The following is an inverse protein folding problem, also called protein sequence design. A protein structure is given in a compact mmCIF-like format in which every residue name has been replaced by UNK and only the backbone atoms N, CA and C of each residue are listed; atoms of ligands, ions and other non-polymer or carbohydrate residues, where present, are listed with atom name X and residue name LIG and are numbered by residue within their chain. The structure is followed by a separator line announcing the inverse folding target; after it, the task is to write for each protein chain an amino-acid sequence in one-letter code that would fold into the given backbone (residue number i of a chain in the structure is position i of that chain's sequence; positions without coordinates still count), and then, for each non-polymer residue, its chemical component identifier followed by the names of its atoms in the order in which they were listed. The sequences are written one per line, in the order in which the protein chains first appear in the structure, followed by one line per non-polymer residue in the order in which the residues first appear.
data_IF_795456566176
#
_entry.id   IF_795456566176
#
_cell.length_a   1.000
_cell.length_b   1.000
_cell.length_c   1.000
_cell.angle_alpha   90.00
_cell.angle_beta   90.00
_cell.angle_gamma   90.00
#
_symmetry.space_group_name_H-M   'P 1'
#
loop_
_entity.id
_entity.type
_entity.pdbx_description
1 polymer ?
#
# COMPACT_ATOMS: atom_id res chain seq x y z
N UNK A 1 23.34 12.87 -12.96
CA UNK A 1 22.62 12.37 -11.64
C UNK A 1 22.57 10.71 -12.40
N UNK A 2 22.58 9.96 -11.22
CA UNK A 2 23.17 8.32 -11.33
C UNK A 2 21.91 7.79 -11.57
N UNK A 3 21.50 7.36 -12.78
CA UNK A 3 20.13 7.04 -12.89
C UNK A 3 20.46 5.63 -12.22
N UNK A 4 19.80 5.01 -11.19
CA UNK A 4 19.60 3.85 -10.51
C UNK A 4 18.16 3.06 -11.03
N UNK A 5 18.52 2.07 -11.68
CA UNK A 5 17.27 1.62 -12.03
C UNK A 5 17.02 1.02 -10.78
N UNK A 6 15.94 1.42 -10.15
CA UNK A 6 15.62 0.91 -9.29
C UNK A 6 14.26 -0.13 -9.36
N UNK A 7 15.31 -0.96 -9.27
CA UNK A 7 14.23 -2.64 -9.40
C UNK A 7 13.09 -2.31 -7.76
N UNK A 8 12.23 -2.64 -8.57
CA UNK A 8 10.89 -2.73 -7.39
C UNK A 8 10.94 -4.06 -6.11
N UNK A 9 12.12 -4.92 -6.53
CA UNK A 9 12.32 -6.19 -6.31
C UNK A 9 13.01 -5.71 -4.58
N UNK A 10 13.14 -4.67 -4.02
CA UNK A 10 13.33 -4.08 -2.44
C UNK A 10 12.12 -3.88 -1.81
N UNK A 11 11.09 -2.98 -2.86
CA UNK A 11 9.94 -2.82 -2.23
C UNK A 11 9.01 -4.15 -2.20
N UNK A 12 8.71 -4.74 -2.82
CA UNK A 12 8.32 -6.19 -2.76
C UNK A 12 8.52 -6.98 -1.80
N UNK A 13 9.85 -6.86 -1.21
CA UNK A 13 10.57 -7.53 -0.25
C UNK A 13 10.13 -7.20 1.13
N UNK A 14 10.26 -5.72 0.67
CA UNK A 14 9.69 -4.72 2.17
C UNK A 14 8.18 -5.25 2.39
N UNK A 15 7.20 -5.07 1.33
CA UNK A 15 5.92 -5.31 1.59
C UNK A 15 5.32 -7.30 1.69
N UNK A 16 6.01 -7.65 1.58
CA UNK A 16 6.27 -9.13 1.85
C UNK A 16 6.60 -9.11 3.60
N UNK A 17 7.56 -8.47 3.95
CA UNK A 17 7.36 -8.72 5.04
C UNK A 17 6.35 -7.79 5.90
N UNK A 18 5.85 -6.95 5.42
CA UNK A 18 4.65 -6.33 6.33
C UNK A 18 3.50 -7.55 6.22
N UNK A 19 3.37 -7.97 5.31
CA UNK A 19 2.37 -8.81 4.92
C UNK A 19 2.48 -10.32 5.87
N UNK A 20 3.65 -10.59 6.43
CA UNK A 20 3.55 -11.33 7.68
C UNK A 20 3.57 -10.87 8.89
N UNK A 21 4.13 -9.59 8.82
CA UNK A 21 3.81 -8.53 10.48
C UNK A 21 2.34 -8.82 10.98
N UNK A 22 1.76 -8.72 9.12
CA UNK A 22 0.05 -8.49 9.85
C UNK A 22 -0.66 -9.71 10.18
N UNK A 23 0.17 -11.11 9.50
CA UNK A 23 -0.31 -12.24 9.70
C UNK A 23 -0.21 -12.40 11.15
N UNK A 24 1.27 -12.09 11.41
CA UNK A 24 1.50 -12.14 12.85
C UNK A 24 0.69 -11.89 14.11
N UNK A 25 0.11 -10.82 13.94
CA UNK A 25 -0.33 -9.89 14.65
C UNK A 25 -2.00 -10.28 14.16
N UNK A 26 -2.72 -10.66 13.04
CA UNK A 26 -3.91 -11.51 13.42
C UNK A 26 -3.77 -13.00 14.36
N UNK A 27 -3.11 -13.01 14.25
CA UNK A 27 -2.89 -14.81 15.26
C UNK A 27 -3.11 -14.12 16.90
N UNK A 28 -1.99 -13.48 17.18
CA UNK A 28 -2.00 -12.82 18.21
C UNK A 28 -3.16 -12.18 18.68
N UNK A 29 -4.30 -11.32 17.65
CA UNK A 29 -5.04 -10.84 18.44
C UNK A 29 -6.62 -11.88 18.15
N UNK A 30 -6.50 -12.77 17.31
CA UNK A 30 -7.84 -13.90 17.36
C UNK A 30 -7.27 -14.64 19.28
N UNK A 31 -6.10 -14.82 19.53
CA UNK A 31 -5.95 -15.11 20.74
C UNK A 31 -6.24 -14.35 21.73
N UNK A 32 -5.55 -12.89 21.80
CA UNK A 32 -5.67 -12.08 22.85
C UNK A 32 -7.32 -11.58 23.16
N UNK A 33 -8.22 -11.46 22.24
CA UNK A 33 -9.36 -11.39 22.32
C UNK A 33 -10.38 -12.74 22.16
N UNK A 34 -10.10 -13.58 22.08
CA UNK A 34 -10.58 -14.42 21.95
C UNK A 34 -11.64 -14.65 20.49
N UNK A 35 -11.38 -13.86 19.24
CA UNK A 35 -12.58 -13.65 18.59
C UNK A 35 -11.66 -14.17 17.25
N UNK A 36 -12.07 -15.57 16.60
CA UNK A 36 -11.21 -16.51 16.13
C UNK A 36 -11.62 -15.97 13.85
N UNK A 37 -12.23 -14.80 13.86
CA UNK A 37 -12.73 -14.01 12.80
C UNK A 37 -11.73 -12.68 12.66
N UNK A 38 -10.76 -12.25 13.99
CA UNK A 38 -10.38 -10.96 14.13
C UNK A 38 -9.29 -10.98 12.72
N UNK A 39 -9.89 -9.99 12.10
CA UNK A 39 -9.26 -9.81 10.88
C UNK A 39 -9.09 -11.14 10.06
N UNK A 40 -10.30 -11.61 9.67
CA UNK A 40 -10.34 -12.41 8.76
C UNK A 40 -10.17 -11.96 7.24
N UNK A 41 -11.43 -11.03 6.92
CA UNK A 41 -11.31 -10.52 5.77
C UNK A 41 -10.75 -9.55 5.48
N UNK A 42 -9.68 -9.29 6.17
CA UNK A 42 -8.34 -7.97 6.09
C UNK A 42 -7.87 -8.06 4.80
N UNK A 43 -8.56 -7.18 3.79
CA UNK A 43 -8.00 -6.61 2.06
C UNK A 43 -6.37 -6.04 2.37
N UNK A 44 -5.37 -6.18 1.93
CA UNK A 44 -4.14 -5.72 1.64
C UNK A 44 -4.32 -4.92 0.77
N UNK A 45 -4.17 -3.75 0.58
CA UNK A 45 -3.82 -3.04 0.06
C UNK A 45 -2.80 -2.65 0.07
N UNK A 46 -1.71 -3.36 -1.39
CA UNK A 46 -0.02 -3.15 -1.60
C UNK A 46 -0.31 -1.52 -2.42
N UNK A 47 0.47 -0.44 -1.88
CA UNK A 47 1.03 0.84 -2.31
C UNK A 47 2.65 1.24 -2.35
N UNK A 48 2.41 1.56 -3.13
CA UNK A 48 4.30 2.56 -2.94
C UNK A 48 4.44 4.02 -3.44
N UNK A 49 4.51 4.97 -3.09
CA UNK A 49 4.86 6.02 -3.19
C UNK A 49 6.13 6.49 -3.50
N UNK A 50 6.06 7.06 -4.30
CA UNK A 50 7.68 7.96 -4.58
C UNK A 50 7.68 9.39 -5.32
N UNK A 51 8.75 9.87 -4.89
CA UNK A 51 9.20 10.93 -5.52
C UNK A 51 8.87 11.83 -4.30
N UNK A 52 8.09 11.46 -2.89
CA UNK A 52 7.50 12.48 -2.03
C UNK A 52 7.96 14.03 -1.68
N UNK A 53 9.19 14.50 -2.72
CA UNK A 53 9.57 15.73 -2.77
C UNK A 53 8.47 16.96 -3.12
N UNK A 54 7.05 17.05 -2.36
CA UNK A 54 6.07 17.75 -3.15
C UNK A 54 6.03 19.06 -2.68
N UNK A 55 6.15 20.17 -3.26
CA UNK A 55 6.24 21.30 -2.87
C UNK A 55 4.60 21.61 -2.01
N UNK A 56 4.17 22.52 -0.95
CA UNK A 56 2.60 22.16 -0.83
C UNK A 56 1.80 23.04 -1.48
N UNK A 57 1.03 22.13 -2.46
CA UNK A 57 0.02 22.67 -3.71
C UNK A 57 -1.55 21.90 -3.45
N UNK A 58 -2.27 23.20 -3.90
CA UNK A 58 -3.61 23.17 -3.42
C UNK A 58 -4.18 21.64 -3.69
N UNK A 59 -4.80 21.16 -3.42
CA UNK A 59 -5.47 20.17 -2.86
C UNK A 59 -6.85 20.20 -4.69
N UNK A 60 -6.58 20.20 -5.52
CA UNK A 60 -7.39 20.16 -6.63
C UNK A 60 -7.68 18.45 -7.70
N UNK A 61 -8.66 18.01 -7.15
CA UNK A 61 -9.04 16.59 -7.46
C UNK A 61 -9.31 16.35 -8.73
N UNK A 62 -8.62 15.60 -9.92
CA UNK A 62 -9.02 15.46 -11.23
C UNK A 62 -9.75 13.96 -10.89
N UNK A 63 -10.76 13.93 -11.76
CA UNK A 63 -11.63 12.77 -11.60
C UNK A 63 -10.97 11.95 -12.64
N UNK A 64 -10.27 10.92 -12.27
CA UNK A 64 -9.96 9.66 -12.61
C UNK A 64 -10.45 8.64 -12.46
N UNK A 65 -11.07 8.64 -14.21
CA UNK A 65 -11.50 6.91 -14.37
C UNK A 65 -10.64 6.06 -14.82
N UNK A 66 -9.66 5.89 -13.38
CA UNK A 66 -8.73 4.59 -13.55
C UNK A 66 -9.71 2.89 -13.02
N UNK A 67 -9.85 2.17 -14.10
CA UNK A 67 -10.43 0.73 -14.02
C UNK A 67 -9.84 0.35 -12.51
N UNK A 68 -10.21 0.01 -11.91
CA UNK A 68 -10.27 -0.44 -9.92
C UNK A 68 -9.23 -1.47 -10.58
N UNK A 69 -8.00 -1.58 -10.56
CA UNK A 69 -6.85 -2.93 -10.45
C UNK A 69 -6.90 -3.28 -8.98
N UNK A 70 -7.12 -4.51 -8.84
CA UNK A 70 -6.91 -4.79 -7.56
C UNK A 70 -5.39 -5.11 -7.11
N UNK A 71 -5.22 -4.52 -6.14
CA UNK A 71 -3.82 -4.06 -5.75
C UNK A 71 -3.78 -4.99 -4.33
N UNK A 72 -3.69 -6.18 -4.68
CA UNK A 72 -3.83 -7.18 -3.38
C UNK A 72 -2.28 -8.41 -3.15
N UNK A 73 -1.63 -7.75 -4.17
CA UNK A 73 -0.25 -8.70 -4.49
C UNK A 73 1.03 -7.27 -4.28
N UNK A 74 1.62 -7.76 -3.48
CA UNK A 74 3.21 -7.35 -3.24
C UNK A 74 3.61 -6.42 -4.72
N UNK A 75 3.61 -8.00 -5.78
CA UNK A 75 3.87 -7.35 -6.86
C UNK A 75 3.28 -6.91 -8.03
N UNK A 76 1.96 -6.92 -7.40
CA UNK A 76 0.88 -5.63 -8.28
C UNK A 76 0.55 -4.42 -7.35
N UNK A 77 1.56 -3.81 -6.46
CA UNK A 77 1.16 -2.60 -6.11
C UNK A 77 1.20 -1.41 -7.03
N UNK A 78 0.01 -0.74 -6.24
CA UNK A 78 -0.39 0.98 -7.11
C UNK A 78 1.20 1.47 -6.69
N UNK A 79 0.99 2.05 -7.82
CA UNK A 79 2.42 3.10 -7.89
C UNK A 79 2.03 4.66 -7.86
N UNK A 80 2.34 5.21 -6.81
CA UNK A 80 1.70 6.82 -7.34
C UNK A 80 3.00 7.42 -6.87
N UNK A 81 2.79 8.16 -7.64
CA UNK A 81 3.87 9.29 -8.38
C UNK A 81 3.25 10.36 -6.87
N UNK A 82 4.00 11.34 -6.63
CA UNK A 82 3.77 12.49 -5.76
C UNK A 82 3.42 13.70 -6.29
N UNK A 83 2.01 13.19 -6.68
CA UNK A 83 1.34 14.89 -6.57
C UNK A 83 0.35 14.05 -5.59
N UNK A 84 -0.29 15.41 -4.82
CA UNK A 84 -1.18 15.09 -3.57
C UNK A 84 -2.28 14.39 -4.39
N UNK A 85 -2.86 13.34 -3.79
CA UNK A 85 -3.79 12.03 -3.40
C UNK A 85 -4.42 11.85 -2.33
N UNK A 86 -5.62 11.82 -2.44
CA UNK A 86 -6.64 11.48 -1.29
C UNK A 86 -6.48 10.28 -0.76
N UNK A 87 -6.32 10.23 0.71
CA UNK A 87 -6.20 8.58 1.25
C UNK A 87 -7.30 8.12 0.47
N UNK A 88 -8.69 8.47 0.57
CA UNK A 88 -9.53 7.39 -0.14
C UNK A 88 -9.52 7.24 -1.65
N UNK A 89 -8.27 7.62 -2.20
CA UNK A 89 -7.71 7.07 -3.67
C UNK A 89 -6.64 6.07 -3.67
N UNK A 90 -6.35 5.89 -2.35
CA UNK A 90 -5.77 4.23 -1.66
C UNK A 90 -6.16 3.48 -1.30
N UNK A 91 -7.87 2.90 -1.40
CA UNK A 91 -8.34 1.73 -0.81
C UNK A 91 -9.82 1.33 -1.72
#
# INVERSE_FOLDING_TARGET
MKKSRDDNSSIIKQLKGAKCFVSYCREIGRLFWNQPDFLRDYQYPFVSIKNISISKTTTSSPKFSQKSEIHDQPEKMLKISAKAKHFQELI
#
